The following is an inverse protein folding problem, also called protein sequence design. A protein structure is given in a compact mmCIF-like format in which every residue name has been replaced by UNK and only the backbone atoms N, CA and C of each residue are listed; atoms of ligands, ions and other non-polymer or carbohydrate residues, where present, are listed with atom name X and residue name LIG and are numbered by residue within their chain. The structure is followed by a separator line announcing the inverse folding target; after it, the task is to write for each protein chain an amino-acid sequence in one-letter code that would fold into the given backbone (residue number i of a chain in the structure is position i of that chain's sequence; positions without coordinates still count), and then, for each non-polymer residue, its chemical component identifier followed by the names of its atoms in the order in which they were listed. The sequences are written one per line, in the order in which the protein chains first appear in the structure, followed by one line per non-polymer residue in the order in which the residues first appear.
data_IF_370659810506
#
_entry.id   IF_370659810506
#
_cell.length_a   1.000
_cell.length_b   1.000
_cell.length_c   1.000
_cell.angle_alpha   90.00
_cell.angle_beta   90.00
_cell.angle_gamma   90.00
#
_symmetry.space_group_name_H-M   'P 1'
#
loop_
_entity.id
_entity.type
_entity.pdbx_description
1 polymer ?
2 non-polymer ?
3 non-polymer ?
4 non-polymer ?
5 non-polymer ?
6 water ?
#
# COMPACT_ATOMS: atom_id res chain seq x y z
N UNK A 6 19.36 -4.18 3.66
CA UNK A 6 17.98 -4.09 4.10
C UNK A 6 17.07 -4.94 3.22
N UNK A 7 17.66 -5.63 2.25
CA UNK A 7 16.91 -6.48 1.34
C UNK A 7 17.26 -7.95 1.55
N UNK A 8 18.09 -8.23 2.54
CA UNK A 8 18.48 -9.60 2.85
C UNK A 8 17.20 -10.36 3.22
N UNK A 9 17.19 -11.67 2.97
CA UNK A 9 16.02 -12.47 3.24
C UNK A 9 16.17 -13.44 4.40
N UNK A 10 15.20 -13.44 5.30
CA UNK A 10 15.18 -14.36 6.41
C UNK A 10 15.11 -15.76 5.83
N UNK A 11 15.22 -16.77 6.69
CA UNK A 11 15.13 -18.16 6.23
C UNK A 11 13.66 -18.48 5.96
N UNK A 12 12.79 -18.02 6.85
CA UNK A 12 11.36 -18.23 6.71
C UNK A 12 10.80 -17.47 5.50
N UNK A 13 11.39 -16.31 5.23
CA UNK A 13 10.97 -15.48 4.12
C UNK A 13 11.35 -16.14 2.80
N UNK A 14 12.63 -16.50 2.67
CA UNK A 14 13.14 -17.13 1.46
C UNK A 14 12.31 -18.37 1.11
N UNK A 15 11.95 -19.12 2.13
CA UNK A 15 11.16 -20.33 1.95
C UNK A 15 9.75 -20.01 1.44
N UNK A 16 9.18 -18.92 1.92
CA UNK A 16 7.84 -18.51 1.52
C UNK A 16 7.81 -18.02 0.08
N UNK A 17 8.86 -17.32 -0.33
CA UNK A 17 8.95 -16.83 -1.70
C UNK A 17 9.14 -18.02 -2.65
N UNK A 18 9.95 -18.98 -2.23
CA UNK A 18 10.20 -20.18 -3.03
C UNK A 18 8.90 -20.93 -3.27
N UNK A 19 8.15 -21.18 -2.21
CA UNK A 19 6.87 -21.87 -2.32
C UNK A 19 5.92 -21.16 -3.28
N UNK A 20 5.81 -19.83 -3.12
CA UNK A 20 4.92 -19.04 -3.97
C UNK A 20 5.20 -19.25 -5.45
N UNK A 21 6.47 -19.15 -5.85
CA UNK A 21 6.85 -19.32 -7.24
C UNK A 21 6.61 -20.75 -7.72
N UNK A 22 6.90 -21.72 -6.86
CA UNK A 22 6.68 -23.12 -7.19
C UNK A 22 5.22 -23.34 -7.55
N UNK A 23 4.33 -22.69 -6.79
CA UNK A 23 2.89 -22.80 -7.05
C UNK A 23 2.55 -22.08 -8.35
N UNK A 24 3.04 -20.86 -8.49
CA UNK A 24 2.78 -20.05 -9.68
C UNK A 24 3.19 -20.79 -10.95
N UNK A 25 4.32 -21.48 -10.89
CA UNK A 25 4.83 -22.23 -12.02
C UNK A 25 3.83 -23.25 -12.58
N UNK A 26 2.98 -23.80 -11.71
CA UNK A 26 2.00 -24.81 -12.11
C UNK A 26 0.72 -24.22 -12.73
N UNK A 27 0.55 -22.90 -12.64
CA UNK A 27 -0.67 -22.24 -13.12
C UNK A 27 -0.98 -22.24 -14.62
N UNK A 28 -0.04 -21.77 -15.42
CA UNK A 28 -0.26 -21.71 -16.87
C UNK A 28 -0.99 -20.42 -17.23
N UNK A 29 -1.39 -20.29 -18.49
CA UNK A 29 -2.07 -19.09 -18.95
C UNK A 29 -3.41 -18.89 -18.25
N UNK A 30 -3.64 -17.67 -17.78
CA UNK A 30 -4.88 -17.35 -17.08
C UNK A 30 -5.98 -17.03 -18.09
N UNK A 31 -7.16 -17.58 -17.85
CA UNK A 31 -8.29 -17.37 -18.74
C UNK A 31 -9.54 -17.06 -17.94
N UNK A 32 -10.37 -16.19 -18.49
CA UNK A 32 -11.59 -15.78 -17.81
C UNK A 32 -12.43 -16.93 -17.26
N UNK A 33 -12.69 -17.94 -18.09
CA UNK A 33 -13.54 -19.06 -17.70
C UNK A 33 -13.00 -19.96 -16.59
N UNK A 34 -11.73 -19.81 -16.26
CA UNK A 34 -11.14 -20.66 -15.25
C UNK A 34 -11.32 -20.12 -13.84
N UNK A 35 -12.00 -18.99 -13.72
CA UNK A 35 -12.21 -18.35 -12.42
C UNK A 35 -13.64 -18.46 -11.90
N UNK A 36 -13.73 -18.64 -10.59
CA UNK A 36 -15.00 -18.76 -9.89
C UNK A 36 -15.02 -17.70 -8.78
N UNK A 37 -16.04 -16.87 -8.77
CA UNK A 37 -16.15 -15.83 -7.75
C UNK A 37 -16.49 -16.40 -6.37
N UNK A 38 -15.77 -15.94 -5.36
CA UNK A 38 -16.01 -16.38 -3.99
C UNK A 38 -16.69 -15.26 -3.21
N UNK A 39 -16.20 -14.04 -3.41
CA UNK A 39 -16.77 -12.87 -2.74
C UNK A 39 -16.03 -11.60 -3.17
N UNK A 40 -16.62 -10.44 -2.85
CA UNK A 40 -16.01 -9.16 -3.17
C UNK A 40 -15.08 -8.72 -2.04
N UNK A 41 -13.87 -8.31 -2.39
CA UNK A 41 -12.88 -7.89 -1.40
C UNK A 41 -12.94 -6.39 -1.13
N UNK A 42 -13.22 -5.62 -2.17
CA UNK A 42 -13.28 -4.18 -2.04
C UNK A 42 -13.44 -3.55 -3.41
N UNK A 43 -13.73 -2.24 -3.42
CA UNK A 43 -13.92 -1.52 -4.66
C UNK A 43 -13.06 -0.28 -4.79
N UNK A 44 -13.37 0.52 -5.81
CA UNK A 44 -12.66 1.75 -6.11
C UNK A 44 -13.24 2.25 -7.41
N UNK A 45 -12.90 3.47 -7.80
CA UNK A 45 -13.42 4.01 -9.04
C UNK A 45 -12.49 3.74 -10.21
N UNK A 46 -11.78 2.62 -10.12
CA UNK A 46 -10.87 2.19 -11.17
C UNK A 46 -11.21 0.74 -11.53
N UNK A 47 -11.72 0.01 -10.54
CA UNK A 47 -12.09 -1.38 -10.74
C UNK A 47 -12.49 -2.05 -9.42
N UNK A 48 -13.05 -3.25 -9.52
CA UNK A 48 -13.48 -4.01 -8.36
C UNK A 48 -12.51 -5.16 -8.12
N UNK A 49 -12.46 -5.64 -6.88
CA UNK A 49 -11.58 -6.76 -6.54
C UNK A 49 -12.36 -7.89 -5.89
N UNK A 50 -12.23 -9.08 -6.48
CA UNK A 50 -12.92 -10.26 -5.96
C UNK A 50 -11.95 -11.31 -5.48
N UNK A 51 -12.37 -12.07 -4.48
CA UNK A 51 -11.60 -13.19 -4.00
C UNK A 51 -12.11 -14.31 -4.90
N UNK A 52 -11.21 -14.98 -5.62
CA UNK A 52 -11.64 -15.99 -6.56
C UNK A 52 -10.88 -17.28 -6.43
N UNK A 53 -11.37 -18.30 -7.11
CA UNK A 53 -10.72 -19.59 -7.14
C UNK A 53 -10.37 -19.89 -8.58
N UNK A 54 -9.09 -20.18 -8.83
CA UNK A 54 -8.66 -20.57 -10.16
C UNK A 54 -8.90 -22.07 -10.20
N UNK A 55 -10.05 -22.44 -10.77
CA UNK A 55 -10.52 -23.83 -10.83
C UNK A 55 -9.49 -24.91 -11.09
N UNK A 56 -8.75 -24.78 -12.18
CA UNK A 56 -7.77 -25.79 -12.55
C UNK A 56 -6.71 -26.04 -11.47
N UNK A 57 -6.02 -24.98 -11.07
CA UNK A 57 -4.96 -25.09 -10.08
C UNK A 57 -5.50 -25.26 -8.66
N UNK A 58 -6.73 -24.80 -8.44
CA UNK A 58 -7.34 -24.88 -7.11
C UNK A 58 -6.84 -23.73 -6.23
N UNK A 59 -6.00 -22.87 -6.82
CA UNK A 59 -5.42 -21.74 -6.10
C UNK A 59 -6.43 -20.62 -5.89
N UNK A 60 -6.43 -20.06 -4.69
CA UNK A 60 -7.29 -18.92 -4.41
C UNK A 60 -6.49 -17.67 -4.73
N UNK A 61 -7.13 -16.70 -5.37
CA UNK A 61 -6.47 -15.47 -5.74
C UNK A 61 -7.39 -14.30 -5.48
N UNK A 62 -6.86 -13.11 -5.67
CA UNK A 62 -7.61 -11.88 -5.59
C UNK A 62 -7.57 -11.38 -7.01
N UNK A 63 -8.74 -11.18 -7.61
CA UNK A 63 -8.82 -10.77 -8.99
C UNK A 63 -9.37 -9.35 -9.11
N UNK A 64 -8.57 -8.45 -9.64
CA UNK A 64 -8.98 -7.06 -9.83
C UNK A 64 -9.43 -6.87 -11.28
N UNK A 65 -10.64 -6.36 -11.47
CA UNK A 65 -11.20 -6.14 -12.81
C UNK A 65 -11.32 -4.65 -13.12
N UNK A 66 -10.67 -4.24 -14.21
CA UNK A 66 -10.72 -2.85 -14.64
C UNK A 66 -11.48 -2.75 -15.97
N UNK A 67 -12.74 -2.33 -15.91
CA UNK A 67 -13.55 -2.20 -17.12
C UNK A 67 -12.98 -1.12 -18.03
N UNK A 68 -12.57 -1.54 -19.22
CA UNK A 68 -11.99 -0.62 -20.18
C UNK A 68 -12.43 -0.96 -21.59
N UNK A 69 -12.93 0.05 -22.30
CA UNK A 69 -13.36 -0.12 -23.68
C UNK A 69 -12.27 0.44 -24.57
N UNK A 70 -11.36 -0.43 -25.00
CA UNK A 70 -10.25 0.01 -25.83
C UNK A 70 -9.92 -1.00 -26.92
N UNK A 71 -9.25 -0.53 -27.96
CA UNK A 71 -8.87 -1.37 -29.09
C UNK A 71 -8.02 -2.55 -28.64
N UNK A 72 -7.90 -3.55 -29.50
CA UNK A 72 -7.11 -4.74 -29.19
C UNK A 72 -5.62 -4.42 -29.12
N UNK A 73 -5.25 -3.29 -29.71
CA UNK A 73 -3.85 -2.86 -29.72
C UNK A 73 -3.43 -2.36 -28.34
N UNK A 74 -4.19 -1.41 -27.81
CA UNK A 74 -3.90 -0.84 -26.49
C UNK A 74 -3.84 -1.90 -25.40
N UNK A 75 -4.93 -2.65 -25.24
CA UNK A 75 -5.00 -3.68 -24.21
C UNK A 75 -3.82 -4.65 -24.29
N UNK A 76 -3.48 -5.07 -25.50
CA UNK A 76 -2.37 -6.00 -25.70
C UNK A 76 -1.05 -5.39 -25.25
N UNK A 77 -0.96 -4.06 -25.30
CA UNK A 77 0.24 -3.36 -24.86
C UNK A 77 0.23 -3.33 -23.33
N UNK A 78 -0.94 -3.06 -22.77
CA UNK A 78 -1.10 -3.03 -21.32
C UNK A 78 -0.66 -4.37 -20.75
N UNK A 79 -1.25 -5.45 -21.26
CA UNK A 79 -0.91 -6.80 -20.81
C UNK A 79 0.59 -7.02 -20.87
N UNK A 80 1.22 -6.44 -21.89
CA UNK A 80 2.66 -6.55 -22.08
C UNK A 80 3.40 -5.82 -20.95
N UNK A 81 2.93 -4.62 -20.63
CA UNK A 81 3.56 -3.80 -19.59
C UNK A 81 3.46 -4.42 -18.19
N UNK A 82 2.32 -5.03 -17.89
CA UNK A 82 2.11 -5.65 -16.58
C UNK A 82 2.96 -6.91 -16.39
N UNK A 83 3.49 -7.44 -17.48
CA UNK A 83 4.33 -8.63 -17.41
C UNK A 83 5.54 -8.35 -16.53
N UNK A 84 5.86 -7.07 -16.38
CA UNK A 84 6.95 -6.63 -15.51
C UNK A 84 6.72 -7.14 -14.09
N UNK A 85 5.45 -7.28 -13.72
CA UNK A 85 5.07 -7.73 -12.39
C UNK A 85 5.54 -9.14 -12.05
N UNK A 86 5.86 -9.93 -13.08
CA UNK A 86 6.30 -11.30 -12.86
C UNK A 86 7.69 -11.32 -12.23
N UNK A 87 8.39 -10.19 -12.32
CA UNK A 87 9.74 -10.09 -11.80
C UNK A 87 9.83 -9.46 -10.41
N UNK A 88 8.74 -8.84 -9.97
CA UNK A 88 8.69 -8.19 -8.65
C UNK A 88 8.38 -9.21 -7.56
N UNK A 89 9.42 -9.84 -7.03
CA UNK A 89 9.26 -10.85 -6.00
C UNK A 89 9.98 -10.47 -4.72
N UNK A 90 9.20 -10.13 -3.69
CA UNK A 90 9.75 -9.73 -2.40
C UNK A 90 8.73 -10.00 -1.31
N UNK A 91 9.20 -10.23 -0.09
CA UNK A 91 8.28 -10.48 1.03
C UNK A 91 7.43 -9.24 1.32
N UNK A 92 7.80 -8.12 0.73
CA UNK A 92 7.09 -6.86 0.98
C UNK A 92 6.29 -6.36 -0.21
N UNK A 93 6.08 -7.25 -1.19
CA UNK A 93 5.32 -6.94 -2.40
C UNK A 93 4.28 -8.02 -2.65
N UNK A 94 3.02 -7.63 -2.82
CA UNK A 94 1.95 -8.62 -3.04
C UNK A 94 2.28 -9.49 -4.26
N UNK A 95 2.11 -10.81 -4.12
CA UNK A 95 2.39 -11.75 -5.21
C UNK A 95 1.52 -11.52 -6.46
N UNK A 96 2.13 -11.69 -7.65
CA UNK A 96 1.45 -11.50 -8.93
C UNK A 96 1.32 -12.85 -9.65
N UNK A 97 0.14 -13.12 -10.22
CA UNK A 97 -0.09 -14.36 -10.96
C UNK A 97 -0.11 -14.13 -12.46
N UNK A 98 -0.69 -13.01 -12.87
CA UNK A 98 -0.75 -12.67 -14.29
C UNK A 98 -1.89 -11.71 -14.58
N UNK A 99 -1.94 -11.24 -15.82
CA UNK A 99 -2.97 -10.31 -16.27
C UNK A 99 -3.45 -10.72 -17.66
N UNK A 100 -4.72 -10.48 -17.94
CA UNK A 100 -5.30 -10.81 -19.24
C UNK A 100 -6.51 -9.93 -19.49
N UNK A 101 -7.02 -9.96 -20.71
CA UNK A 101 -8.19 -9.17 -21.07
C UNK A 101 -9.33 -10.08 -21.46
N UNK A 102 -10.54 -9.68 -21.11
CA UNK A 102 -11.70 -10.49 -21.44
C UNK A 102 -13.00 -9.70 -21.43
N UNK A 103 -13.68 -9.69 -22.56
CA UNK A 103 -14.97 -9.04 -22.70
C UNK A 103 -15.09 -7.66 -22.07
N UNK A 104 -14.14 -6.78 -22.38
CA UNK A 104 -14.17 -5.41 -21.89
C UNK A 104 -13.50 -5.15 -20.54
N UNK A 105 -12.92 -6.18 -19.94
CA UNK A 105 -12.26 -5.98 -18.65
C UNK A 105 -10.86 -6.55 -18.56
N UNK A 106 -9.94 -5.74 -18.04
CA UNK A 106 -8.57 -6.17 -17.83
C UNK A 106 -8.55 -6.83 -16.47
N UNK A 107 -7.95 -8.00 -16.38
CA UNK A 107 -7.90 -8.70 -15.11
C UNK A 107 -6.48 -8.77 -14.57
N UNK A 108 -6.34 -8.46 -13.29
CA UNK A 108 -5.05 -8.53 -12.62
C UNK A 108 -5.20 -9.47 -11.45
N UNK A 109 -4.52 -10.61 -11.53
CA UNK A 109 -4.63 -11.63 -10.51
C UNK A 109 -3.41 -11.65 -9.62
N UNK A 110 -3.65 -11.57 -8.32
CA UNK A 110 -2.56 -11.55 -7.36
C UNK A 110 -2.80 -12.50 -6.23
N UNK A 111 -1.81 -12.57 -5.35
CA UNK A 111 -1.90 -13.37 -4.15
C UNK A 111 -2.99 -12.73 -3.29
N UNK A 112 -3.80 -13.55 -2.65
CA UNK A 112 -4.87 -13.04 -1.81
C UNK A 112 -4.35 -12.80 -0.40
N UNK A 113 -4.57 -11.59 0.12
CA UNK A 113 -4.13 -11.24 1.47
C UNK A 113 -5.36 -11.26 2.36
N UNK A 114 -5.48 -12.30 3.18
CA UNK A 114 -6.68 -12.52 4.01
C UNK A 114 -6.99 -11.48 5.07
N UNK A 115 -6.04 -10.58 5.33
CA UNK A 115 -6.23 -9.53 6.33
C UNK A 115 -6.80 -8.24 5.73
N UNK A 116 -6.85 -8.20 4.40
CA UNK A 116 -7.38 -7.02 3.69
C UNK A 116 -6.36 -5.85 3.69
N UNK A 117 -6.84 -4.64 3.45
CA UNK A 117 -5.95 -3.47 3.42
C UNK A 117 -5.95 -2.74 4.77
N UNK A 118 -4.93 -1.93 5.01
CA UNK A 118 -4.83 -1.22 6.29
C UNK A 118 -5.96 -0.23 6.49
N UNK A 119 -6.56 0.24 5.42
CA UNK A 119 -7.69 1.15 5.56
C UNK A 119 -8.87 0.37 6.17
N UNK A 120 -9.01 -0.91 5.81
CA UNK A 120 -10.08 -1.74 6.35
C UNK A 120 -9.78 -2.12 7.79
N UNK A 121 -8.52 -2.45 8.07
CA UNK A 121 -8.08 -2.81 9.41
C UNK A 121 -8.29 -1.61 10.33
N UNK A 122 -7.91 -0.43 9.85
CA UNK A 122 -8.04 0.80 10.64
C UNK A 122 -9.49 1.03 11.04
N UNK A 123 -10.39 0.91 10.07
CA UNK A 123 -11.82 1.09 10.31
C UNK A 123 -12.27 0.24 11.49
N UNK A 124 -11.77 -0.99 11.55
CA UNK A 124 -12.14 -1.95 12.60
C UNK A 124 -11.44 -1.72 13.94
N UNK A 125 -10.21 -1.24 13.90
CA UNK A 125 -9.43 -1.05 15.12
C UNK A 125 -9.69 0.25 15.84
N UNK A 126 -10.13 1.27 15.10
CA UNK A 126 -10.30 2.61 15.68
C UNK A 126 -8.97 3.32 15.43
N UNK A 127 -7.92 2.83 16.07
CA UNK A 127 -6.56 3.33 15.82
C UNK A 127 -5.57 2.18 15.99
N UNK A 128 -4.45 2.25 15.27
CA UNK A 128 -3.45 1.20 15.29
C UNK A 128 -2.28 1.56 16.21
N UNK A 129 -1.93 0.66 17.14
CA UNK A 129 -0.88 0.93 18.13
C UNK A 129 0.48 1.22 17.52
N UNK A 130 1.24 2.09 18.18
CA UNK A 130 2.55 2.48 17.69
C UNK A 130 3.47 1.31 17.37
N UNK A 131 3.50 0.29 18.22
CA UNK A 131 4.38 -0.84 17.97
C UNK A 131 4.00 -1.58 16.70
N UNK A 132 2.69 -1.63 16.41
CA UNK A 132 2.20 -2.26 15.19
C UNK A 132 2.62 -1.40 14.00
N UNK A 133 2.53 -0.09 14.15
CA UNK A 133 2.90 0.83 13.06
C UNK A 133 4.40 0.80 12.78
N UNK A 134 5.19 0.39 13.77
CA UNK A 134 6.64 0.25 13.61
C UNK A 134 6.92 -0.90 12.62
N UNK A 135 6.17 -1.98 12.74
CA UNK A 135 6.30 -3.11 11.81
C UNK A 135 5.81 -2.70 10.42
N UNK A 136 4.72 -1.95 10.39
CA UNK A 136 4.18 -1.48 9.11
C UNK A 136 5.24 -0.61 8.42
N UNK A 137 5.83 0.30 9.19
CA UNK A 137 6.86 1.21 8.67
C UNK A 137 8.04 0.44 8.08
N UNK A 138 8.49 -0.58 8.79
CA UNK A 138 9.61 -1.38 8.28
C UNK A 138 9.23 -1.98 6.92
N UNK A 139 8.05 -2.57 6.85
CA UNK A 139 7.59 -3.23 5.61
C UNK A 139 7.53 -2.29 4.44
N UNK A 140 6.95 -1.12 4.65
CA UNK A 140 6.81 -0.14 3.60
C UNK A 140 8.16 0.36 3.10
N UNK A 141 9.06 0.67 4.03
CA UNK A 141 10.38 1.13 3.63
C UNK A 141 11.10 0.06 2.82
N UNK A 142 11.04 -1.18 3.30
CA UNK A 142 11.70 -2.30 2.63
C UNK A 142 11.08 -2.58 1.26
N UNK A 143 9.77 -2.35 1.16
CA UNK A 143 9.05 -2.56 -0.11
C UNK A 143 9.48 -1.50 -1.12
N UNK A 144 9.56 -0.25 -0.67
CA UNK A 144 9.97 0.83 -1.54
C UNK A 144 11.44 0.68 -1.94
N UNK A 145 12.26 0.21 -1.01
CA UNK A 145 13.68 0.00 -1.26
C UNK A 145 13.84 -1.05 -2.35
N UNK A 146 13.07 -2.14 -2.23
CA UNK A 146 13.12 -3.21 -3.21
C UNK A 146 12.73 -2.73 -4.60
N UNK A 147 11.63 -2.00 -4.69
CA UNK A 147 11.15 -1.50 -5.97
C UNK A 147 12.16 -0.57 -6.63
N UNK A 148 12.71 0.34 -5.84
CA UNK A 148 13.68 1.30 -6.33
C UNK A 148 14.99 0.62 -6.72
N UNK A 149 15.46 -0.29 -5.87
CA UNK A 149 16.73 -0.97 -6.09
C UNK A 149 16.75 -2.02 -7.20
N UNK A 150 15.81 -2.95 -7.15
CA UNK A 150 15.78 -4.06 -8.12
C UNK A 150 15.07 -3.78 -9.42
N UNK A 151 14.24 -2.74 -9.45
CA UNK A 151 13.49 -2.45 -10.67
C UNK A 151 13.48 -0.97 -11.02
N UNK A 152 14.20 -0.17 -10.24
CA UNK A 152 14.28 1.27 -10.46
C UNK A 152 12.87 1.84 -10.60
N UNK A 153 11.95 1.31 -9.79
CA UNK A 153 10.56 1.73 -9.82
C UNK A 153 10.21 2.44 -8.53
N UNK A 154 9.30 3.40 -8.64
CA UNK A 154 8.81 4.13 -7.48
C UNK A 154 7.32 3.83 -7.37
N UNK A 155 6.82 3.69 -6.14
CA UNK A 155 5.41 3.34 -5.96
C UNK A 155 4.43 4.29 -6.61
N UNK A 156 4.47 5.57 -6.20
CA UNK A 156 3.57 6.61 -6.74
C UNK A 156 2.19 6.66 -6.11
N UNK A 157 1.83 5.63 -5.35
CA UNK A 157 0.51 5.61 -4.73
C UNK A 157 0.47 4.92 -3.38
N UNK A 158 1.34 5.33 -2.47
CA UNK A 158 1.33 4.78 -1.12
C UNK A 158 0.15 5.41 -0.38
N UNK A 159 -0.63 4.57 0.29
CA UNK A 159 -1.80 5.01 1.08
C UNK A 159 -2.32 3.76 1.79
N UNK A 160 -3.12 3.93 2.83
CA UNK A 160 -3.56 2.77 3.62
C UNK A 160 -4.24 1.64 2.87
N UNK A 161 -4.97 1.96 1.81
CA UNK A 161 -5.67 0.94 1.02
C UNK A 161 -4.72 0.18 0.10
N UNK A 162 -3.48 0.64 0.01
CA UNK A 162 -2.48 -0.02 -0.82
C UNK A 162 -1.46 -0.80 -0.03
N UNK A 163 -1.71 -0.96 1.26
CA UNK A 163 -0.86 -1.76 2.12
C UNK A 163 -1.74 -2.89 2.59
N UNK A 164 -1.37 -4.13 2.23
CA UNK A 164 -2.17 -5.31 2.55
C UNK A 164 -1.48 -6.16 3.59
N UNK A 165 -2.28 -6.85 4.39
CA UNK A 165 -1.75 -7.68 5.48
C UNK A 165 -2.44 -9.03 5.50
N UNK A 166 -1.84 -9.98 6.19
CA UNK A 166 -2.43 -11.32 6.29
C UNK A 166 -2.19 -11.99 7.64
N UNK A 167 -2.93 -13.07 7.88
CA UNK A 167 -2.87 -13.82 9.12
C UNK A 167 -1.51 -14.42 9.40
N UNK A 168 -0.64 -14.40 8.41
CA UNK A 168 0.71 -14.92 8.59
C UNK A 168 1.62 -13.82 9.18
N UNK A 169 1.09 -12.60 9.25
CA UNK A 169 1.85 -11.49 9.80
C UNK A 169 2.61 -10.73 8.74
N UNK A 170 2.32 -11.01 7.48
CA UNK A 170 3.00 -10.33 6.37
C UNK A 170 2.34 -8.99 6.09
N UNK A 171 3.15 -8.04 5.64
CA UNK A 171 2.69 -6.70 5.30
C UNK A 171 3.31 -6.43 3.95
N UNK A 172 2.49 -6.15 2.95
CA UNK A 172 2.97 -5.98 1.58
C UNK A 172 2.35 -4.82 0.85
N UNK A 173 3.10 -4.26 -0.09
CA UNK A 173 2.61 -3.16 -0.91
C UNK A 173 1.96 -3.70 -2.18
N UNK A 174 0.99 -2.96 -2.69
CA UNK A 174 0.33 -3.33 -3.92
C UNK A 174 -0.04 -2.08 -4.71
N UNK A 175 -0.48 -2.28 -5.94
CA UNK A 175 -0.92 -1.18 -6.78
C UNK A 175 0.09 -0.10 -7.10
N UNK A 176 1.33 -0.49 -7.37
CA UNK A 176 2.33 0.48 -7.78
C UNK A 176 2.31 0.50 -9.32
N UNK A 177 2.21 1.69 -9.90
CA UNK A 177 2.12 1.85 -11.35
C UNK A 177 3.32 1.26 -12.10
N UNK A 178 3.03 0.39 -13.06
CA UNK A 178 4.08 -0.22 -13.86
C UNK A 178 3.74 -0.16 -15.35
N UNK A 179 2.46 0.09 -15.65
CA UNK A 179 1.99 0.17 -17.02
C UNK A 179 1.50 1.59 -17.35
N UNK A 180 2.33 2.34 -18.08
CA UNK A 180 2.00 3.70 -18.47
C UNK A 180 0.71 3.75 -19.30
N UNK A 181 0.58 2.79 -20.21
CA UNK A 181 -0.59 2.73 -21.08
C UNK A 181 -1.87 2.57 -20.26
N UNK A 182 -1.86 1.63 -19.31
CA UNK A 182 -3.03 1.41 -18.46
C UNK A 182 -3.40 2.70 -17.75
N UNK A 183 -2.39 3.39 -17.22
CA UNK A 183 -2.61 4.64 -16.52
C UNK A 183 -3.42 5.59 -17.41
N UNK A 184 -2.90 5.85 -18.62
CA UNK A 184 -3.57 6.73 -19.56
C UNK A 184 -5.04 6.35 -19.76
N UNK A 185 -5.27 5.17 -20.34
CA UNK A 185 -6.61 4.68 -20.59
C UNK A 185 -7.50 4.79 -19.36
N UNK A 186 -6.92 4.54 -18.19
CA UNK A 186 -7.65 4.59 -16.93
C UNK A 186 -7.95 6.04 -16.51
N UNK A 187 -6.99 6.93 -16.76
CA UNK A 187 -7.12 8.35 -16.41
C UNK A 187 -8.46 8.94 -16.82
N UNK A 188 -9.15 8.26 -17.74
CA UNK A 188 -10.44 8.72 -18.22
C UNK A 188 -11.46 8.82 -17.09
N UNK A 189 -12.38 7.85 -17.04
CA UNK A 189 -13.40 7.82 -16.01
C UNK A 189 -12.84 7.34 -14.67
N UNK A 190 -11.53 7.08 -14.62
CA UNK A 190 -10.88 6.62 -13.39
C UNK A 190 -9.90 7.66 -12.85
N UNK A 191 -9.95 7.90 -11.53
CA UNK A 191 -9.02 8.81 -10.86
C UNK A 191 -8.99 8.49 -9.35
N UNK A 192 -7.86 8.02 -8.86
CA UNK A 192 -7.72 7.69 -7.43
C UNK A 192 -7.48 8.95 -6.61
N UNK A 193 -7.75 8.87 -5.31
CA UNK A 193 -7.57 10.02 -4.43
C UNK A 193 -6.17 10.62 -4.53
N UNK A 194 -6.12 11.95 -4.42
CA UNK A 194 -4.87 12.68 -4.47
C UNK A 194 -4.51 13.17 -3.05
N UNK A 195 -5.36 12.81 -2.09
CA UNK A 195 -5.18 13.23 -0.70
C UNK A 195 -3.90 12.80 0.01
N UNK A 196 -3.16 11.85 -0.56
CA UNK A 196 -1.92 11.38 0.06
C UNK A 196 -0.68 11.83 -0.70
N UNK A 197 -0.90 12.62 -1.75
CA UNK A 197 0.22 13.11 -2.56
C UNK A 197 1.02 14.20 -1.88
N UNK A 198 2.33 14.17 -2.08
CA UNK A 198 3.22 15.15 -1.47
C UNK A 198 2.95 16.52 -2.06
N UNK A 199 3.29 17.54 -1.29
CA UNK A 199 3.10 18.92 -1.73
C UNK A 199 3.83 19.22 -3.04
N UNK A 200 5.00 18.62 -3.23
CA UNK A 200 5.76 18.86 -4.45
C UNK A 200 5.08 18.25 -5.67
N UNK A 201 4.49 17.06 -5.49
CA UNK A 201 3.78 16.40 -6.58
C UNK A 201 2.51 17.16 -6.91
N UNK A 202 1.92 17.80 -5.90
CA UNK A 202 0.71 18.59 -6.11
C UNK A 202 1.08 19.93 -6.77
N UNK A 203 2.37 20.23 -6.78
CA UNK A 203 2.87 21.48 -7.35
C UNK A 203 3.59 21.22 -8.67
N UNK A 204 3.52 19.99 -9.15
CA UNK A 204 4.17 19.60 -10.40
C UNK A 204 5.70 19.70 -10.28
N UNK A 205 6.19 19.84 -9.05
CA UNK A 205 7.63 19.96 -8.79
C UNK A 205 8.32 18.61 -8.64
N UNK A 206 9.18 18.51 -7.63
CA UNK A 206 9.94 17.28 -7.34
C UNK A 206 9.06 16.02 -7.44
N UNK A 207 9.55 15.03 -8.18
CA UNK A 207 8.82 13.78 -8.38
C UNK A 207 9.76 12.58 -8.26
N UNK A 208 9.93 12.08 -7.04
CA UNK A 208 10.81 10.92 -6.80
C UNK A 208 10.34 10.05 -5.64
N UNK A 209 11.22 9.16 -5.20
CA UNK A 209 10.91 8.26 -4.09
C UNK A 209 10.57 9.04 -2.84
N UNK A 210 11.12 10.25 -2.74
CA UNK A 210 10.85 11.11 -1.60
C UNK A 210 9.36 11.33 -1.45
N UNK A 211 8.68 11.40 -2.59
CA UNK A 211 7.23 11.62 -2.60
C UNK A 211 6.47 10.47 -1.94
N UNK A 212 6.99 9.25 -2.10
CA UNK A 212 6.37 8.07 -1.49
C UNK A 212 6.60 8.08 0.04
N UNK A 213 7.70 8.69 0.46
CA UNK A 213 8.02 8.78 1.88
C UNK A 213 7.03 9.68 2.59
N UNK A 214 6.61 10.76 1.91
CA UNK A 214 5.62 11.67 2.49
C UNK A 214 4.31 10.92 2.64
N UNK A 215 3.94 10.18 1.61
CA UNK A 215 2.69 9.43 1.61
C UNK A 215 2.67 8.44 2.74
N UNK A 216 3.80 7.78 2.96
CA UNK A 216 3.89 6.83 4.05
C UNK A 216 3.72 7.54 5.37
N UNK A 217 4.44 8.65 5.54
CA UNK A 217 4.36 9.43 6.78
C UNK A 217 2.92 9.86 7.08
N UNK A 218 2.22 10.31 6.05
CA UNK A 218 0.83 10.76 6.21
C UNK A 218 -0.08 9.58 6.59
N UNK A 219 0.14 8.44 5.93
CA UNK A 219 -0.65 7.24 6.19
C UNK A 219 -0.45 6.79 7.64
N UNK A 220 0.79 6.87 8.12
CA UNK A 220 1.12 6.48 9.49
C UNK A 220 0.38 7.35 10.50
N UNK A 221 0.32 8.65 10.24
CA UNK A 221 -0.39 9.55 11.17
C UNK A 221 -1.87 9.21 11.21
N UNK A 222 -2.47 9.00 10.05
CA UNK A 222 -3.89 8.66 10.00
C UNK A 222 -4.16 7.40 10.82
N UNK A 223 -3.35 6.38 10.63
CA UNK A 223 -3.54 5.12 11.33
C UNK A 223 -3.29 5.24 12.84
N UNK A 224 -2.35 6.09 13.23
CA UNK A 224 -2.05 6.29 14.65
C UNK A 224 -3.18 7.01 15.35
N UNK A 225 -3.74 8.02 14.69
CA UNK A 225 -4.80 8.82 15.29
C UNK A 225 -6.20 8.34 14.93
N UNK A 226 -6.31 7.56 13.87
CA UNK A 226 -7.61 7.00 13.46
C UNK A 226 -8.47 7.93 12.61
N UNK A 227 -7.84 8.87 11.94
CA UNK A 227 -8.56 9.79 11.07
C UNK A 227 -7.57 10.45 10.15
N UNK A 228 -7.99 10.71 8.90
CA UNK A 228 -7.15 11.42 7.96
C UNK A 228 -6.82 12.71 8.68
N UNK A 229 -5.53 12.95 8.90
CA UNK A 229 -5.06 14.06 9.72
C UNK A 229 -5.11 15.49 9.19
N UNK A 230 -5.76 15.70 8.07
CA UNK A 230 -5.84 17.06 7.52
C UNK A 230 -7.28 17.48 7.31
N UNK A 231 -7.67 18.61 7.91
CA UNK A 231 -6.77 19.44 8.70
C UNK A 231 -6.64 18.88 10.12
N UNK A 232 -5.64 19.37 10.84
CA UNK A 232 -5.37 18.90 12.21
C UNK A 232 -6.60 18.91 13.11
N UNK A 233 -6.61 17.99 14.06
CA UNK A 233 -7.72 17.88 15.02
C UNK A 233 -7.62 18.95 16.10
N UNK A 234 -8.76 19.55 16.43
CA UNK A 234 -8.80 20.57 17.47
C UNK A 234 -8.41 19.95 18.80
N UNK A 235 -8.38 20.77 19.86
CA UNK A 235 -8.05 20.28 21.19
C UNK A 235 -9.24 19.49 21.71
N UNK A 236 -10.41 19.76 21.13
CA UNK A 236 -11.64 19.09 21.53
C UNK A 236 -11.66 17.66 21.03
N UNK A 237 -11.38 17.47 19.74
CA UNK A 237 -11.36 16.15 19.14
C UNK A 237 -10.28 15.27 19.78
N UNK A 238 -9.09 15.85 19.96
CA UNK A 238 -7.98 15.12 20.56
C UNK A 238 -8.32 14.57 21.94
N UNK A 239 -9.04 15.37 22.72
CA UNK A 239 -9.43 14.99 24.07
C UNK A 239 -10.41 13.81 24.09
N UNK A 240 -11.17 13.66 23.01
CA UNK A 240 -12.14 12.57 22.92
C UNK A 240 -11.52 11.36 22.24
N UNK A 241 -10.38 11.58 21.59
CA UNK A 241 -9.69 10.50 20.89
C UNK A 241 -8.80 9.70 21.85
N UNK A 242 -8.01 10.40 22.66
CA UNK A 242 -7.11 9.76 23.60
C UNK A 242 -7.43 10.13 25.04
N UNK A 243 -8.56 10.81 25.23
CA UNK A 243 -8.97 11.24 26.57
C UNK A 243 -7.98 12.27 27.10
N UNK A 244 -7.03 12.66 26.26
CA UNK A 244 -6.01 13.64 26.65
N UNK A 274 -17.42 19.67 6.15
CA UNK A 274 -16.35 18.88 5.57
C UNK A 274 -15.61 19.64 4.48
N UNK A 275 -14.29 19.58 4.52
CA UNK A 275 -13.44 20.26 3.55
C UNK A 275 -13.46 19.58 2.18
N UNK A 276 -13.68 20.37 1.14
CA UNK A 276 -13.71 19.85 -0.23
C UNK A 276 -12.32 19.40 -0.68
N UNK A 277 -12.27 18.40 -1.55
CA UNK A 277 -11.00 17.88 -2.03
C UNK A 277 -10.03 18.95 -2.51
N UNK A 278 -10.53 19.92 -3.27
CA UNK A 278 -9.65 20.99 -3.78
C UNK A 278 -9.09 21.86 -2.66
N UNK A 279 -9.87 22.06 -1.59
CA UNK A 279 -9.41 22.84 -0.46
C UNK A 279 -8.36 22.02 0.29
N UNK A 280 -8.59 20.73 0.38
CA UNK A 280 -7.67 19.82 1.03
C UNK A 280 -6.31 19.87 0.38
N UNK A 281 -6.29 19.79 -0.95
CA UNK A 281 -5.03 19.83 -1.69
C UNK A 281 -4.31 21.17 -1.52
N UNK A 282 -5.07 22.25 -1.47
CA UNK A 282 -4.47 23.57 -1.28
C UNK A 282 -3.88 23.65 0.12
N UNK A 283 -4.63 23.14 1.09
CA UNK A 283 -4.19 23.14 2.48
C UNK A 283 -2.84 22.44 2.59
N UNK A 284 -2.75 21.25 2.00
CA UNK A 284 -1.52 20.46 2.01
C UNK A 284 -0.32 21.23 1.46
N UNK A 285 -0.53 21.94 0.36
CA UNK A 285 0.54 22.70 -0.27
C UNK A 285 0.95 23.94 0.50
N UNK A 286 -0.03 24.62 1.09
CA UNK A 286 0.22 25.89 1.75
C UNK A 286 0.41 25.90 3.26
N UNK A 287 -0.08 24.87 3.94
CA UNK A 287 0.02 24.82 5.40
C UNK A 287 1.12 23.88 5.90
N UNK A 288 1.44 23.98 7.19
CA UNK A 288 2.48 23.14 7.78
C UNK A 288 1.99 21.68 7.78
N UNK A 289 2.93 20.75 7.68
CA UNK A 289 2.58 19.34 7.65
C UNK A 289 1.95 18.89 8.97
N UNK A 290 1.13 17.86 8.92
CA UNK A 290 0.50 17.35 10.13
C UNK A 290 1.55 16.68 11.01
N UNK A 291 1.19 16.42 12.25
CA UNK A 291 2.09 15.77 13.18
C UNK A 291 1.28 14.99 14.19
N UNK A 292 1.92 14.06 14.89
CA UNK A 292 1.24 13.27 15.91
C UNK A 292 1.07 14.13 17.15
N UNK A 293 0.05 13.83 17.95
CA UNK A 293 -0.14 14.57 19.20
C UNK A 293 0.99 14.18 20.13
N UNK A 294 1.39 15.10 21.01
CA UNK A 294 2.47 14.81 21.93
C UNK A 294 1.91 14.14 23.16
N UNK A 295 2.78 13.49 23.92
CA UNK A 295 2.33 12.82 25.16
C UNK A 295 1.91 11.36 24.99
N UNK A 296 1.11 11.08 23.96
CA UNK A 296 0.63 9.72 23.75
C UNK A 296 1.51 8.83 22.87
N UNK A 297 2.38 9.44 22.10
CA UNK A 297 3.29 8.67 21.25
C UNK A 297 4.73 8.94 21.68
N UNK A 298 5.61 7.96 21.45
CA UNK A 298 7.01 8.11 21.83
C UNK A 298 7.64 9.21 20.99
N UNK A 299 8.67 9.85 21.52
CA UNK A 299 9.34 10.93 20.80
C UNK A 299 10.01 10.39 19.57
N UNK A 300 10.45 9.14 19.63
CA UNK A 300 11.08 8.53 18.45
C UNK A 300 10.09 8.35 17.30
N UNK A 301 8.86 7.97 17.62
CA UNK A 301 7.83 7.80 16.59
C UNK A 301 7.48 9.17 16.02
N UNK A 302 7.31 10.16 16.90
CA UNK A 302 6.98 11.52 16.44
C UNK A 302 8.09 12.04 15.54
N UNK A 303 9.33 11.79 15.91
CA UNK A 303 10.46 12.27 15.10
C UNK A 303 10.47 11.62 13.71
N UNK A 304 10.21 10.31 13.68
CA UNK A 304 10.17 9.56 12.44
C UNK A 304 9.12 10.12 11.47
N UNK A 305 7.89 10.31 11.93
CA UNK A 305 6.87 10.86 11.05
C UNK A 305 7.23 12.28 10.63
N UNK A 306 7.79 13.06 11.56
CA UNK A 306 8.19 14.43 11.24
C UNK A 306 9.18 14.46 10.09
N UNK A 307 10.14 13.55 10.10
CA UNK A 307 11.16 13.51 9.06
C UNK A 307 10.60 13.04 7.71
N UNK A 308 9.49 12.31 7.77
CA UNK A 308 8.83 11.82 6.57
C UNK A 308 7.98 12.94 5.97
N UNK A 309 7.49 13.82 6.84
CA UNK A 309 6.57 14.87 6.44
C UNK A 309 7.12 16.26 6.17
N UNK A 310 8.44 16.41 6.15
CA UNK A 310 9.04 17.71 5.88
C UNK A 310 8.60 18.12 4.46
N UNK A 311 7.96 19.29 4.34
CA UNK A 311 7.47 19.76 3.03
C UNK A 311 8.53 19.78 1.92
N UNK A 312 9.71 20.27 2.25
CA UNK A 312 10.79 20.34 1.27
C UNK A 312 11.40 18.96 1.05
N UNK A 313 11.14 18.38 -0.13
CA UNK A 313 11.63 17.05 -0.47
C UNK A 313 13.11 16.86 -0.27
N UNK A 314 13.87 17.96 -0.34
CA UNK A 314 15.31 17.89 -0.17
C UNK A 314 15.67 17.64 1.30
N UNK A 315 14.96 18.32 2.20
CA UNK A 315 15.20 18.17 3.63
C UNK A 315 14.58 16.87 4.18
N UNK A 316 13.52 16.39 3.52
CA UNK A 316 12.85 15.17 3.93
C UNK A 316 13.81 14.00 3.95
N UNK A 317 13.68 13.13 4.96
CA UNK A 317 14.56 11.97 5.05
C UNK A 317 14.41 11.07 3.84
N UNK A 318 15.45 10.32 3.50
CA UNK A 318 15.38 9.41 2.38
C UNK A 318 15.30 7.98 2.89
N UNK A 319 15.08 7.02 2.01
CA UNK A 319 14.95 5.63 2.41
C UNK A 319 16.11 5.11 3.23
N UNK A 320 17.32 5.50 2.85
CA UNK A 320 18.51 5.04 3.56
C UNK A 320 18.53 5.54 4.99
N UNK A 321 18.12 6.78 5.17
CA UNK A 321 18.10 7.40 6.48
C UNK A 321 17.00 6.82 7.36
N UNK A 322 15.84 6.59 6.77
CA UNK A 322 14.72 6.01 7.52
C UNK A 322 15.07 4.64 8.03
N UNK A 323 15.75 3.86 7.21
CA UNK A 323 16.14 2.51 7.57
C UNK A 323 16.95 2.44 8.85
N UNK A 324 17.67 3.51 9.16
CA UNK A 324 18.49 3.54 10.36
C UNK A 324 17.97 4.53 11.41
N UNK A 325 16.76 5.05 11.19
CA UNK A 325 16.18 5.98 12.16
C UNK A 325 15.97 5.23 13.47
N UNK A 326 16.10 5.93 14.59
CA UNK A 326 15.93 5.33 15.93
C UNK A 326 14.63 4.54 16.05
N UNK A 327 13.56 5.07 15.45
CA UNK A 327 12.24 4.40 15.52
C UNK A 327 12.28 3.03 14.82
N UNK A 328 12.97 2.97 13.69
CA UNK A 328 13.06 1.74 12.93
C UNK A 328 13.96 0.72 13.61
N UNK A 329 15.08 1.20 14.14
CA UNK A 329 15.99 0.32 14.83
C UNK A 329 15.28 -0.28 16.03
N UNK A 330 14.58 0.56 16.78
CA UNK A 330 13.85 0.10 17.94
C UNK A 330 12.76 -0.90 17.57
N UNK A 331 11.93 -0.55 16.59
CA UNK A 331 10.84 -1.43 16.15
C UNK A 331 11.37 -2.75 15.60
N UNK A 332 12.44 -2.68 14.81
CA UNK A 332 13.00 -3.89 14.23
C UNK A 332 13.43 -4.87 15.30
N UNK A 333 13.85 -4.34 16.44
CA UNK A 333 14.31 -5.16 17.55
C UNK A 333 13.18 -5.63 18.45
N UNK A 334 12.01 -5.01 18.33
CA UNK A 334 10.87 -5.38 19.16
C UNK A 334 10.25 -6.68 18.64
N UNK A 335 9.88 -7.56 19.56
CA UNK A 335 9.26 -8.82 19.18
C UNK A 335 7.76 -8.59 19.21
N UNK A 336 7.21 -8.17 18.09
CA UNK A 336 5.79 -7.86 18.00
C UNK A 336 5.00 -8.92 17.26
N UNK A 337 3.96 -9.42 17.91
CA UNK A 337 3.11 -10.43 17.32
C UNK A 337 2.06 -9.73 16.48
N UNK A 338 2.46 -9.27 15.30
CA UNK A 338 1.54 -8.57 14.42
C UNK A 338 0.35 -9.47 14.03
N UNK A 339 0.64 -10.71 13.64
CA UNK A 339 -0.43 -11.65 13.24
C UNK A 339 -1.45 -11.79 14.35
N UNK A 340 -0.96 -11.98 15.58
CA UNK A 340 -1.81 -12.14 16.75
C UNK A 340 -2.70 -10.91 16.92
N UNK A 341 -2.08 -9.73 16.88
CA UNK A 341 -2.84 -8.49 17.01
C UNK A 341 -3.87 -8.35 15.88
N UNK A 342 -3.43 -8.64 14.66
CA UNK A 342 -4.30 -8.51 13.51
C UNK A 342 -5.53 -9.41 13.60
N UNK A 343 -5.30 -10.70 13.84
CA UNK A 343 -6.42 -11.66 13.92
C UNK A 343 -7.45 -11.32 14.99
N UNK A 344 -6.97 -10.85 16.13
CA UNK A 344 -7.87 -10.46 17.23
C UNK A 344 -8.63 -9.19 16.88
N UNK A 345 -7.96 -8.30 16.17
CA UNK A 345 -8.55 -7.01 15.81
C UNK A 345 -9.64 -7.09 14.77
N UNK A 346 -9.43 -7.88 13.73
CA UNK A 346 -10.42 -7.98 12.67
C UNK A 346 -11.37 -9.16 12.87
N UNK A 347 -11.05 -10.03 13.82
CA UNK A 347 -11.91 -11.17 14.14
C UNK A 347 -11.67 -12.36 13.23
N UNK A 348 -10.41 -12.63 12.92
CA UNK A 348 -10.06 -13.77 12.09
C UNK A 348 -9.93 -15.03 12.96
N UNK A 349 -9.52 -14.84 14.21
CA UNK A 349 -9.36 -15.95 15.14
#
# INVERSE_FOLDING_TARGET
GKKLEELELDEQQRKRLEAFLTQKQKVGELKDDDFEKISELGAGNGGVVFKVSHKPSGLVMARKLIHLEIKPAIRNQIIRELQVLHECNSPYIVGFYGAFYSDGEISICMEHMDGGSLDQVLKKAGRIPEQILGKVSIAVIKGLTYLREKHKIMHRDVKPSNILVNSRGEIKLCDFGVSGQLIDSMANSFVGTRSYMSPERLQGTHYSVQSDIWSMGLSLVEMAVGRYPIPPPDAKELELMFGCQVEGDAAETPPRPRTPGRPLNKFGMDSRPPMAIFELLDYIVNEPPPKLPSGVFSLEFQDFVNKCLIKNPAERADLKQLMVHAFIKRSDAEEVDFAGWLCSTIGLNQPSTPTHAAGV
#
